data_IF_171101456948
#
_entry.id   IF_171101456948
#
_cell.length_a   1.000
_cell.length_b   1.000
_cell.length_c   1.000
_cell.angle_alpha   90.00
_cell.angle_beta   90.00
_cell.angle_gamma   90.00
#
_symmetry.space_group_name_H-M   'P 1'
#
loop_
_entity.id
_entity.type
_entity.pdbx_description
1 polymer ?
#
# COMPACT_ATOMS: atom_id res chain seq x y z
N UNK A 1 -17.36 12.06 -3.37
CA UNK A 1 -17.19 13.56 -3.33
C UNK A 1 -15.92 14.17 -3.34
N UNK A 2 -15.30 13.82 -2.38
CA UNK A 2 -13.92 14.90 -1.86
C UNK A 2 -13.04 14.76 -3.08
N UNK A 3 -12.23 13.42 -2.74
CA UNK A 3 -11.52 13.17 -4.22
C UNK A 3 -12.00 13.78 -5.92
N UNK A 4 -13.35 13.78 -6.14
CA UNK A 4 -13.57 14.26 -7.36
C UNK A 4 -13.14 16.14 -7.59
N UNK A 5 -13.10 16.47 -6.16
CA UNK A 5 -13.39 18.24 -5.58
C UNK A 5 -11.39 18.21 -6.17
N UNK A 6 -11.17 17.56 -5.19
CA UNK A 6 -9.57 17.37 -5.21
C UNK A 6 -8.80 17.01 -7.09
N UNK A 7 -9.37 16.31 -7.24
CA UNK A 7 -9.15 16.13 -8.77
C UNK A 7 -9.21 17.45 -9.99
N UNK A 8 -10.99 17.66 -9.80
CA UNK A 8 -11.16 19.19 -10.70
C UNK A 8 -9.92 20.00 -9.83
N UNK A 9 -9.74 20.22 -9.15
CA UNK A 9 -8.74 21.57 -8.59
C UNK A 9 -7.47 20.88 -8.85
N UNK A 10 -7.17 20.06 -9.54
CA UNK A 10 -5.50 19.61 -10.02
C UNK A 10 -4.85 19.03 -9.11
N UNK A 11 -5.20 19.03 -7.95
CA UNK A 11 -4.81 18.45 -6.48
C UNK A 11 -4.19 16.84 -5.95
N UNK A 12 -5.07 16.28 -7.05
CA UNK A 12 -4.71 14.81 -7.32
C UNK A 12 -4.24 14.56 -8.90
N UNK A 13 -2.72 14.34 -9.13
CA UNK A 13 -2.15 14.35 -10.21
C UNK A 13 -2.75 12.90 -10.97
N UNK A 14 -2.59 12.19 -10.40
CA UNK A 14 -2.74 10.56 -11.51
C UNK A 14 -1.62 10.00 -11.99
N UNK A 15 0.10 10.54 -11.41
CA UNK A 15 1.08 10.34 -12.77
C UNK A 15 1.03 9.20 -12.48
N UNK A 16 1.08 8.81 -11.07
CA UNK A 16 1.58 7.69 -9.95
C UNK A 16 0.91 7.65 -8.94
N UNK A 17 1.12 6.23 -8.61
CA UNK A 17 0.31 6.04 -7.09
C UNK A 17 0.98 5.21 -6.01
N UNK A 18 1.28 5.44 -5.18
CA UNK A 18 1.66 4.96 -3.74
C UNK A 18 1.07 3.65 -3.10
N UNK A 19 1.18 2.71 -2.91
CA UNK A 19 0.35 1.57 -2.65
C UNK A 19 0.80 0.82 -1.22
N UNK A 20 0.11 1.19 -0.51
CA UNK A 20 0.69 0.67 1.24
C UNK A 20 -0.95 -0.30 2.17
N UNK A 21 -0.37 -0.80 3.20
CA UNK A 21 -1.56 -0.94 3.77
C UNK A 21 -0.56 -0.65 5.27
N UNK A 22 -2.15 -1.03 6.40
CA UNK A 22 -1.95 -0.88 8.05
C UNK A 22 -2.80 -1.71 8.43
N UNK A 23 -2.29 -2.25 9.69
CA UNK A 23 -3.19 -3.45 10.50
C UNK A 23 -4.23 -2.03 11.27
N UNK A 24 -5.62 -2.56 11.46
CA UNK A 24 -6.21 -2.09 12.02
C UNK A 24 -6.61 -2.97 13.41
N UNK A 25 -6.40 -3.15 14.85
CA UNK A 25 -6.54 -3.85 15.54
C UNK A 25 -8.73 -3.74 15.56
N UNK A 26 -8.55 -5.00 15.38
CA UNK A 26 -10.34 -5.82 16.32
C UNK A 26 -10.18 -6.20 17.84
N UNK A 27 -11.14 -5.68 18.76
CA UNK A 27 -11.36 -6.69 19.97
C UNK A 27 -10.94 -7.93 19.78
N UNK A 28 -10.44 -8.13 20.13
CA UNK A 28 -9.97 -9.93 20.47
C UNK A 28 -10.97 -10.67 21.55
N UNK A 29 -11.12 -10.10 22.56
CA UNK A 29 -12.00 -10.85 23.75
C UNK A 29 -12.93 -11.04 23.47
N UNK A 30 -13.69 -12.09 23.88
CA UNK A 30 -14.77 -12.26 23.92
C UNK A 30 -15.86 -11.85 25.00
N UNK A 31 -15.13 -11.40 25.85
CA UNK A 31 -15.66 -10.44 27.19
C UNK A 31 -16.75 -9.59 27.35
N UNK A 32 -17.04 -9.69 25.36
CA UNK A 32 -17.99 -8.55 24.98
C UNK A 32 -19.58 -8.87 25.63
N UNK A 33 -20.60 -8.17 25.34
CA UNK A 33 -22.44 -8.54 25.92
C UNK A 33 -22.61 -9.98 24.72
N UNK A 34 -21.94 -10.02 23.31
CA UNK A 34 -22.29 -10.97 22.78
C UNK A 34 -21.75 -12.39 22.74
N UNK A 35 -20.99 -12.24 23.64
CA UNK A 35 -19.32 -13.24 23.84
C UNK A 35 -19.11 -13.59 22.91
N UNK A 36 -19.16 -13.06 21.66
CA UNK A 36 -18.36 -13.10 20.09
C UNK A 36 -16.86 -12.43 19.87
N UNK A 37 -16.00 -13.08 18.72
CA UNK A 37 -15.44 -11.86 18.18
C UNK A 37 -16.19 -11.45 17.08
N UNK A 38 -15.51 -10.71 16.58
CA UNK A 38 -16.03 -10.16 14.77
C UNK A 38 -15.81 -10.77 14.22
N UNK A 39 -16.46 -11.20 13.08
CA UNK A 39 -16.89 -13.02 12.70
C UNK A 39 -16.07 -11.91 11.07
N UNK A 40 -15.43 -10.71 11.01
CA UNK A 40 -15.13 -10.54 9.42
C UNK A 40 -13.78 -10.07 10.00
N UNK A 41 -13.20 -10.12 10.81
CA UNK A 41 -11.73 -9.88 11.29
C UNK A 41 -11.08 -11.05 11.42
N UNK A 42 -10.01 -11.12 11.02
CA UNK A 42 -8.89 -12.42 11.33
C UNK A 42 -7.59 -12.08 11.56
N UNK A 43 -6.90 -12.83 11.54
CA UNK A 43 -5.20 -12.87 12.19
C UNK A 43 -4.18 -12.60 11.23
N UNK A 44 -3.39 -11.79 10.95
CA UNK A 44 -2.40 -11.60 10.36
C UNK A 44 -1.21 -11.47 11.44
N UNK A 45 0.02 -12.36 10.63
CA UNK A 45 1.71 -11.95 11.62
C UNK A 45 2.29 -11.27 11.16
N UNK A 46 2.75 -10.19 11.69
CA UNK A 46 3.66 -8.99 11.06
C UNK A 46 5.24 -9.68 11.73
N UNK A 47 6.36 -9.41 11.60
CA UNK A 47 7.14 -9.79 12.07
C UNK A 47 7.09 -11.21 13.07
N UNK A 48 7.03 -11.06 14.46
CA UNK A 48 6.72 -12.05 15.44
C UNK A 48 5.56 -12.08 15.81
N UNK A 49 4.97 -11.00 15.65
CA UNK A 49 3.65 -10.27 16.86
C UNK A 49 2.46 -11.06 15.64
N UNK A 50 1.28 -11.32 16.51
CA UNK A 50 0.51 -11.93 15.75
C UNK A 50 -0.67 -10.31 16.35
N UNK A 51 -1.71 -10.19 14.78
CA UNK A 51 -2.27 -9.18 15.10
C UNK A 51 -3.95 -10.00 14.76
N UNK A 52 -5.04 -9.28 15.73
CA UNK A 52 -6.56 -9.69 14.77
C UNK A 52 -7.17 -8.48 14.48
N UNK A 53 -7.61 -8.34 13.48
CA UNK A 53 -8.68 -7.24 12.77
C UNK A 53 -8.24 -6.97 11.44
N UNK A 54 -8.16 -6.04 11.12
CA UNK A 54 -8.66 -5.60 9.60
C UNK A 54 -6.97 -5.21 9.15
N UNK A 55 -7.24 -4.74 7.66
CA UNK A 55 -5.92 -3.92 7.00
C UNK A 55 -6.62 -2.93 6.01
N UNK A 56 -6.35 -1.89 6.44
CA UNK A 56 -6.67 -0.75 5.38
C UNK A 56 -5.32 -0.53 4.43
N UNK A 57 -6.20 -0.80 3.31
CA UNK A 57 -4.85 -0.55 2.62
C UNK A 57 -5.36 0.81 1.06
N UNK A 58 -4.35 1.56 0.96
CA UNK A 58 -4.57 3.07 0.52
C UNK A 58 -3.81 3.58 -0.36
N UNK A 59 -4.29 4.10 -1.75
CA UNK A 59 -3.79 4.47 -3.02
C UNK A 59 -3.49 5.80 -2.51
N UNK A 60 -2.08 6.64 -3.22
CA UNK A 60 -1.37 7.46 -2.40
C UNK A 60 -1.38 8.39 -3.39
N UNK A 61 -1.73 9.36 -3.77
CA UNK A 61 -0.90 10.20 -5.46
C UNK A 61 0.62 10.72 -5.04
N UNK A 62 1.85 9.65 -5.68
CA UNK A 62 2.87 9.90 -5.65
C UNK A 62 3.27 11.76 -5.41
N UNK A 63 2.93 12.66 -6.51
CA UNK A 63 3.35 13.93 -6.24
C UNK A 63 2.80 14.89 -4.65
N UNK A 64 1.34 14.50 -5.20
CA UNK A 64 0.75 15.66 -3.80
C UNK A 64 0.72 14.80 -2.30
N UNK A 65 0.92 13.16 -2.47
CA UNK A 65 0.41 12.47 -1.34
C UNK A 65 -0.89 12.53 -0.73
N UNK A 66 -1.72 12.64 -1.54
CA UNK A 66 -3.27 12.83 -1.46
C UNK A 66 -3.55 11.43 -1.43
N UNK A 67 -4.82 11.26 -0.38
CA UNK A 67 -4.96 9.61 -0.59
C UNK A 67 -6.39 9.39 -1.40
N UNK A 68 -6.35 8.71 -2.60
CA UNK A 68 -7.30 9.02 -3.61
C UNK A 68 -8.15 7.04 -3.38
N UNK A 69 -7.73 6.42 -2.60
CA UNK A 69 -8.41 5.00 -2.96
C UNK A 69 -8.03 4.66 -1.58
N UNK A 70 -9.07 4.24 -0.85
CA UNK A 70 -9.08 3.22 0.03
C UNK A 70 -9.83 1.90 -0.14
N UNK A 71 -9.32 0.82 0.62
CA UNK A 71 -9.53 -0.47 0.52
C UNK A 71 -9.34 -0.75 1.88
N UNK A 72 -10.82 -1.67 2.77
CA UNK A 72 -10.18 -2.22 4.04
C UNK A 72 -10.77 -3.26 3.57
N UNK A 73 -10.28 -4.52 4.33
CA UNK A 73 -9.94 -6.15 4.33
C UNK A 73 -10.12 -6.61 5.55
N UNK A 74 -10.14 -7.84 5.83
CA UNK A 74 -9.98 -8.28 6.63
C UNK A 74 -8.17 -8.77 6.96
N UNK A 75 -7.73 -9.10 7.63
CA UNK A 75 -5.85 -9.08 7.87
C UNK A 75 -5.19 -9.75 7.24
N UNK A 76 -6.35 -10.86 7.26
CA UNK A 76 -5.54 -12.13 6.51
C UNK A 76 -5.55 -12.12 5.05
N UNK A 77 -6.01 -11.06 4.43
CA UNK A 77 -6.29 -11.07 2.94
C UNK A 77 -4.87 -10.32 2.04
N UNK A 78 -4.14 -10.74 1.29
CA UNK A 78 -3.11 -10.40 0.69
C UNK A 78 -2.66 -9.31 0.15
N UNK A 79 -1.63 -8.27 0.34
CA UNK A 79 -1.91 -6.81 -0.02
C UNK A 79 -1.74 -6.57 -1.27
N UNK A 80 -1.03 -7.27 -2.20
CA UNK A 80 -0.94 -7.62 -3.49
C UNK A 80 -1.90 -8.05 -3.66
N UNK A 81 -2.87 -8.31 -3.59
CA UNK A 81 -3.82 -8.73 -3.87
C UNK A 81 -5.20 -7.58 -4.08
N UNK A 82 -5.10 -6.33 -3.48
CA UNK A 82 -6.24 -5.45 -3.71
C UNK A 82 -5.71 -4.11 -4.46
N UNK A 83 -4.08 -4.50 -4.94
CA UNK A 83 -3.67 -3.61 -5.84
C UNK A 83 -4.59 -2.92 -6.94
N UNK A 84 -5.23 -3.34 -7.76
CA UNK A 84 -6.26 -3.30 -8.45
C UNK A 84 -7.18 -2.41 -8.12
N UNK A 85 -7.53 -2.29 -6.85
CA UNK A 85 -8.80 -1.49 -6.28
C UNK A 85 -8.16 -0.04 -5.72
N UNK A 86 -6.94 -0.01 -6.11
CA UNK A 86 -6.44 0.93 -5.19
C UNK A 86 -5.58 2.26 -6.44
N UNK A 87 -6.29 1.98 -8.20
CA UNK A 87 -5.27 1.98 -8.59
C UNK A 87 -6.71 2.90 -9.56
N UNK A 88 -5.96 4.45 -10.43
CA UNK A 88 -7.07 5.45 -10.99
C UNK A 88 -6.81 4.65 -11.98
N UNK A 89 -6.43 4.10 -12.68
CA UNK A 89 -5.94 3.51 -14.58
C UNK A 89 -5.64 4.67 -15.53
N UNK A 90 -4.86 5.71 -14.59
CA UNK A 90 -4.06 6.69 -15.24
C UNK A 90 -2.77 6.67 -14.95
N UNK A 91 -2.32 5.44 -14.25
CA UNK A 91 -1.08 5.89 -13.60
C UNK A 91 0.35 5.83 -14.81
N UNK A 92 1.04 5.98 -14.64
CA UNK A 92 2.56 5.75 -15.62
C UNK A 92 3.24 4.86 -14.74
N UNK A 93 3.16 5.39 -12.94
CA UNK A 93 4.09 4.07 -12.19
C UNK A 93 3.55 4.03 -11.29
N UNK A 94 3.53 3.19 -9.97
CA UNK A 94 2.45 2.43 -9.12
C UNK A 94 4.33 1.72 -7.73
N UNK A 95 4.44 2.86 -6.62
CA UNK A 95 5.06 2.49 -5.79
C UNK A 95 4.46 1.70 -4.52
N UNK A 96 5.24 0.41 -3.91
CA UNK A 96 5.13 -0.25 -3.29
C UNK A 96 6.06 -0.88 -2.37
N UNK A 97 6.03 -1.65 -1.31
CA UNK A 97 7.16 -2.26 -0.51
C UNK A 97 7.11 -3.75 -1.50
N UNK A 98 8.44 -4.13 -0.72
CA UNK A 98 8.81 -5.87 -1.18
C UNK A 98 7.56 -6.85 -1.03
N UNK A 99 5.99 -6.72 -0.61
CA UNK A 99 5.15 -7.31 0.15
C UNK A 99 4.10 -7.38 -1.37
N UNK A 100 4.53 -6.17 -2.26
CA UNK A 100 3.91 -6.22 -3.73
C UNK A 100 4.41 -6.67 -4.60
N UNK A 101 5.58 -7.71 -4.31
CA UNK A 101 5.88 -7.83 -5.50
C UNK A 101 5.33 -8.84 -6.40
N UNK A 102 5.39 -9.32 -7.71
CA UNK A 102 4.61 -9.61 -8.51
C UNK A 102 3.05 -9.28 -8.70
N UNK A 103 3.25 -8.02 -8.44
CA UNK A 103 1.64 -6.93 -8.42
C UNK A 103 1.02 -6.60 -9.62
N UNK A 104 2.68 -6.64 -10.77
CA UNK A 104 2.09 -6.52 -12.25
C UNK A 104 1.75 -7.79 -13.10
N UNK A 105 1.76 -9.06 -12.18
CA UNK A 105 1.89 -10.15 -12.94
C UNK A 105 0.73 -11.27 -12.81
N UNK A 106 -0.42 -10.31 -11.43
CA UNK A 106 -1.26 -11.45 -11.01
C UNK A 106 -2.30 -10.98 -12.26
N UNK A 107 -3.35 -11.85 -12.38
CA UNK A 107 -4.51 -12.05 -12.65
C UNK A 107 -5.27 -10.86 -12.43
N UNK A 108 -5.74 -10.34 -13.17
CA UNK A 108 -6.58 -8.79 -12.81
C UNK A 108 -5.72 -7.37 -12.74
N UNK A 109 -4.18 -7.97 -12.82
CA UNK A 109 -3.26 -6.49 -13.13
C UNK A 109 -3.82 -5.80 -13.77
N UNK A 110 -3.71 -4.36 -13.35
CA UNK A 110 -3.50 -3.22 -14.20
C UNK A 110 -1.97 -2.71 -15.07
N UNK A 111 -1.87 -3.01 -15.94
CA UNK A 111 -0.69 -2.67 -16.14
C UNK A 111 -0.24 -2.25 -17.55
N UNK A 112 -1.35 -1.23 -18.17
CA UNK A 112 -1.80 -0.41 -18.92
C UNK A 112 -2.59 0.32 -18.41
N UNK A 113 -2.66 1.88 -18.71
CA UNK A 113 -3.41 3.01 -18.27
C UNK A 113 -4.64 3.02 -19.45
N UNK A 114 -5.28 4.23 -19.33
CA UNK A 114 -6.28 4.25 -19.49
C UNK A 114 -6.04 5.20 -21.58
N UNK A 115 -4.68 5.35 -20.90
CA UNK A 115 -4.04 5.71 -22.70
C UNK A 115 -3.35 4.40 -23.29
N UNK A 116 -3.17 3.86 -22.92
CA UNK A 116 -2.92 2.40 -23.68
C UNK A 116 -1.28 2.18 -23.14
N UNK A 117 -0.69 3.00 -22.60
CA UNK A 117 0.76 2.94 -22.36
C UNK A 117 1.02 2.08 -20.69
N UNK A 118 2.01 1.04 -21.03
CA UNK A 118 2.42 0.29 -19.78
C UNK A 118 2.43 1.45 -18.66
N UNK A 119 1.77 0.77 -17.43
CA UNK A 119 2.30 0.85 -16.34
C UNK A 119 3.43 0.75 -15.63
N UNK A 120 4.48 1.31 -15.13
CA UNK A 120 5.82 0.50 -14.45
C UNK A 120 5.97 0.51 -12.98
N UNK A 121 5.67 -0.81 -12.69
CA UNK A 121 5.74 -1.07 -11.12
C UNK A 121 7.55 -0.77 -10.75
N UNK A 122 7.44 0.16 -9.56
CA UNK A 122 8.32 0.60 -9.06
C UNK A 122 8.66 -0.09 -7.51
N UNK A 123 8.48 -1.42 -7.62
CA UNK A 123 8.38 -2.35 -6.30
C UNK A 123 9.54 -2.12 -5.75
N UNK A 124 9.88 -2.15 -4.14
CA UNK A 124 11.44 -2.11 -3.46
C UNK A 124 11.33 -3.70 -3.43
N UNK A 125 12.92 -4.09 -4.31
CA UNK A 125 13.70 -5.46 -3.72
C UNK A 125 13.74 -6.02 -1.89
N UNK A 126 13.46 -7.20 -2.07
CA UNK A 126 14.05 -7.61 -0.86
C UNK A 126 15.33 -8.00 -0.44
N UNK A 127 15.21 -7.17 0.73
CA UNK A 127 17.21 -7.49 0.78
C UNK A 127 18.02 -8.63 0.89
N UNK A 128 17.44 -9.97 0.33
CA UNK A 128 18.20 -10.82 0.01
C UNK A 128 18.50 -11.33 -1.30
N UNK A 129 17.75 -10.35 -2.26
CA UNK A 129 17.76 -10.08 -3.59
C UNK A 129 19.24 -9.54 -4.09
N UNK A 130 19.67 -8.70 -3.48
CA UNK A 130 20.89 -7.75 -3.65
C UNK A 130 21.90 -8.65 -3.33
N UNK A 131 22.30 -9.62 -2.28
CA UNK A 131 23.62 -10.03 -1.99
C UNK A 131 24.18 -10.56 -3.25
N UNK A 132 24.08 -11.18 -4.22
CA UNK A 132 24.88 -12.17 -5.17
C UNK A 132 25.03 -10.73 -6.20
N UNK A 133 24.90 -9.50 -6.35
CA UNK A 133 25.76 -8.59 -7.40
C UNK A 133 26.55 -7.72 -6.96
N UNK A 134 27.92 -7.70 -8.09
CA UNK A 134 28.72 -7.14 -8.14
C UNK A 134 28.95 -5.70 -7.33
N UNK A 135 29.91 -5.32 -6.70
CA UNK A 135 30.05 -3.97 -5.59
C UNK A 135 29.95 -2.89 -6.84
N UNK A 136 29.99 -2.70 -7.81
CA UNK A 136 29.97 -1.77 -8.79
C UNK A 136 27.83 -1.41 -8.95
N UNK A 137 27.79 -2.65 -9.44
CA UNK A 137 26.08 -2.94 -9.13
C UNK A 137 25.33 -2.76 -7.98
N UNK A 138 26.11 -3.09 -6.96
CA UNK A 138 25.11 -2.87 -5.50
C UNK A 138 24.78 -1.49 -5.65
N UNK A 139 26.31 -0.43 -5.71
CA UNK A 139 26.10 1.00 -5.55
C UNK A 139 24.56 1.53 -6.29
N UNK A 140 24.44 1.55 -7.24
CA UNK A 140 23.20 1.45 -8.28
C UNK A 140 22.02 0.61 -7.99
N UNK A 141 22.07 -0.18 -7.55
CA UNK A 141 20.60 -0.95 -7.12
C UNK A 141 20.13 -0.49 -5.33
N UNK A 142 21.49 -0.18 -4.38
CA UNK A 142 21.16 0.62 -3.42
C UNK A 142 20.34 2.35 -3.61
N UNK A 143 21.02 3.10 -4.91
CA UNK A 143 20.55 4.24 -4.87
C UNK A 143 19.00 4.56 -5.68
N UNK A 144 19.00 3.33 -6.17
CA UNK A 144 17.25 3.23 -6.93
C UNK A 144 16.59 2.52 -5.80
N UNK A 145 16.81 1.79 -4.95
CA UNK A 145 15.81 1.29 -4.13
C UNK A 145 15.89 2.64 -2.66
N UNK A 146 16.93 3.60 -2.23
CA UNK A 146 16.58 4.61 -1.74
C UNK A 146 15.43 5.64 -2.51
N UNK A 147 15.89 5.86 -3.63
CA UNK A 147 14.73 6.81 -4.22
C UNK A 147 13.51 6.33 -4.19
N UNK A 148 12.97 5.20 -4.92
CA UNK A 148 11.57 3.99 -4.28
C UNK A 148 11.06 4.55 -2.88
N UNK A 149 11.74 4.39 -2.01
CA UNK A 149 11.48 4.76 -0.22
C UNK A 149 11.85 5.84 0.23
N UNK A 150 12.20 7.22 -0.99
CA UNK A 150 11.76 8.52 -0.63
C UNK A 150 10.65 8.79 -1.20
N UNK A 151 10.17 8.41 -2.51
CA UNK A 151 9.20 8.04 -3.30
C UNK A 151 7.45 8.01 -1.97
N UNK A 152 7.78 6.40 -1.43
CA UNK A 152 6.88 5.89 -0.35
C UNK A 152 7.01 6.44 0.96
N UNK A 153 7.72 7.36 1.29
CA UNK A 153 7.90 8.42 2.40
C UNK A 153 6.55 9.11 2.85
N UNK A 154 6.04 9.18 1.70
CA UNK A 154 4.50 9.93 1.83
C UNK A 154 3.43 9.18 2.45
N UNK A 155 3.50 8.14 2.41
CA UNK A 155 2.60 7.26 3.00
C UNK A 155 2.64 6.97 4.41
N UNK A 156 3.95 7.24 5.23
CA UNK A 156 4.06 7.51 6.27
C UNK A 156 3.09 8.31 7.14
N UNK A 157 3.46 9.63 6.37
CA UNK A 157 2.42 10.90 6.76
C UNK A 157 1.05 10.26 7.19
N UNK A 158 0.40 10.03 6.13
CA UNK A 158 -1.19 9.39 6.24
C UNK A 158 -1.45 8.93 7.26
N UNK A 159 -0.55 7.89 7.58
CA UNK A 159 -0.56 6.26 8.50
C UNK A 159 -0.40 7.03 9.78
N UNK A 160 0.87 8.23 9.91
CA UNK A 160 1.01 8.61 11.12
C UNK A 160 -0.27 9.34 11.33
N UNK A 161 -1.17 10.17 10.54
CA UNK A 161 -2.41 10.64 10.90
C UNK A 161 -3.08 10.02 11.60
N UNK A 162 -3.54 8.45 10.93
CA UNK A 162 -4.67 7.79 10.71
C UNK A 162 -4.27 6.84 12.48
N UNK A 163 -3.32 6.76 12.98
CA UNK A 163 -2.72 6.23 14.18
C UNK A 163 -2.40 7.27 15.35
N UNK A 164 -2.14 8.76 15.20
CA UNK A 164 -1.87 9.37 15.85
C UNK A 164 -2.90 10.36 16.30
N UNK A 165 -3.25 10.88 15.09
CA UNK A 165 -4.52 11.97 15.10
C UNK A 165 -5.75 11.25 15.64
N UNK A 166 -6.37 10.30 14.59
CA UNK A 166 -7.57 9.58 14.80
C UNK A 166 -7.35 8.24 15.90
N UNK A 167 -6.27 8.08 16.42
CA UNK A 167 -6.16 7.09 17.02
C UNK A 167 -6.78 5.33 16.83
N UNK A 168 -6.26 5.11 14.98
CA UNK A 168 -6.70 4.20 14.69
C UNK A 168 -5.33 3.14 14.80
N UNK A 169 -4.93 2.70 16.34
CA UNK A 169 -3.97 1.97 16.67
C UNK A 169 -4.11 0.36 16.67
N UNK A 170 -2.96 -0.15 16.80
CA UNK A 170 -2.69 -1.57 16.81
C UNK A 170 -3.00 -1.92 18.32
#
# INVERSE_FOLDING_TARGET
QVVGLLSVQGLILKKGTIVDSTIIAAPSSTKNREKKRDPDAHQTKKGNTWHFGYKAHIGVDRETGLVHHVEVTSANVHDVTVVPALLTGDEMEVYGDSGYLGADKREGAITRNTSGKAIRYRINRRPSQSKNCTLRSRGQIRRREREKSSVRAKVEHVFGVVKNLFHFSK
#
